data_IF_312450665386
#
_entry.id   IF_312450665386
#
_cell.length_a   1.000
_cell.length_b   1.000
_cell.length_c   1.000
_cell.angle_alpha   90.00
_cell.angle_beta   90.00
_cell.angle_gamma   90.00
#
_symmetry.space_group_name_H-M   'P 1'
#
loop_
_entity.id
_entity.type
_entity.pdbx_description
1 polymer ?
#
# COMPACT_ATOMS: atom_id res chain seq x y z
N UNK A 1 -16.86 -23.81 -6.53
CA UNK A 1 -15.15 -22.44 -7.11
C UNK A 1 -14.58 -22.96 -6.27
N UNK A 2 -13.51 -23.25 -6.37
CA UNK A 2 -12.51 -23.32 -5.82
C UNK A 2 -11.10 -21.79 -5.84
N UNK A 3 -11.78 -21.31 -4.48
CA UNK A 3 -11.02 -19.52 -4.77
C UNK A 3 -9.90 -20.04 -3.78
N UNK A 4 -8.43 -20.79 -4.52
CA UNK A 4 -7.60 -20.90 -3.83
C UNK A 4 -7.32 -18.79 -3.60
N UNK A 5 -7.67 -18.91 -1.98
CA UNK A 5 -7.00 -17.65 -0.98
C UNK A 5 -5.59 -18.10 -1.07
N UNK A 6 -4.60 -17.26 -1.89
CA UNK A 6 -3.58 -16.90 -1.54
C UNK A 6 -2.98 -16.45 -0.40
N UNK A 7 -2.63 -16.89 0.27
CA UNK A 7 -2.73 -17.04 2.10
C UNK A 7 -1.43 -15.90 2.36
N UNK A 8 -0.33 -15.42 1.30
CA UNK A 8 0.35 -14.33 1.02
C UNK A 8 -0.10 -13.32 0.20
N UNK A 9 -0.22 -12.15 0.31
CA UNK A 9 -0.93 -10.98 -0.12
C UNK A 9 0.41 -10.07 -0.56
N UNK A 10 0.62 -9.01 -1.71
CA UNK A 10 0.82 -7.45 -1.65
C UNK A 10 0.24 -6.31 -1.71
N UNK A 11 0.08 -5.78 -1.27
CA UNK A 11 -0.83 -4.54 -1.41
C UNK A 11 -0.04 -3.32 -1.06
N UNK A 12 0.11 -2.17 -2.02
CA UNK A 12 0.52 -0.99 -2.37
C UNK A 12 0.01 -0.38 -0.51
N UNK A 13 0.80 0.13 -0.03
CA UNK A 13 0.84 1.11 0.92
C UNK A 13 1.34 2.37 0.73
N UNK A 14 1.02 3.53 1.06
CA UNK A 14 1.36 4.88 1.51
C UNK A 14 1.45 5.66 2.43
N UNK A 15 3.25 6.25 2.99
CA UNK A 15 3.09 6.88 4.08
C UNK A 15 2.48 7.58 4.56
N UNK A 16 2.28 8.31 5.45
CA UNK A 16 1.09 8.92 6.02
C UNK A 16 2.36 9.87 7.27
N UNK A 17 2.69 8.99 8.06
CA UNK A 17 4.46 9.66 8.56
C UNK A 17 4.19 9.09 10.25
N UNK A 18 4.65 9.79 11.04
CA UNK A 18 4.72 8.53 12.45
C UNK A 18 4.40 9.73 13.52
N UNK A 19 2.77 9.05 13.70
CA UNK A 19 1.92 8.91 14.49
C UNK A 19 2.35 8.44 15.98
N UNK A 20 2.50 7.38 15.80
CA UNK A 20 3.40 6.59 17.27
C UNK A 20 4.36 6.32 17.09
N UNK A 21 4.71 6.84 18.43
CA UNK A 21 6.64 6.05 18.65
C UNK A 21 6.83 4.78 18.35
N UNK A 22 7.68 4.18 17.01
CA UNK A 22 8.18 3.16 17.25
C UNK A 22 7.42 2.42 15.78
N UNK A 23 6.32 3.43 15.64
CA UNK A 23 5.68 3.21 14.43
C UNK A 23 5.60 3.78 13.47
N UNK A 24 5.19 3.53 11.56
CA UNK A 24 5.02 4.12 11.03
C UNK A 24 3.75 4.27 10.57
N UNK A 25 3.15 4.97 10.17
CA UNK A 25 1.79 5.07 9.83
C UNK A 25 1.36 5.10 8.51
N UNK A 26 0.49 4.29 7.89
CA UNK A 26 0.70 4.18 6.27
C UNK A 26 -0.96 4.26 5.57
N UNK A 27 -1.39 4.52 4.96
CA UNK A 27 -2.65 4.34 4.17
C UNK A 27 -2.22 2.99 3.38
N UNK A 28 -3.12 1.95 3.65
CA UNK A 28 -3.21 0.75 2.63
C UNK A 28 -4.38 0.94 1.71
N UNK A 29 -5.09 0.32 0.28
CA UNK A 29 -5.37 0.59 -0.45
C UNK A 29 -5.60 1.71 -0.86
N UNK A 30 -5.02 2.48 -0.91
CA UNK A 30 -5.69 4.22 -0.76
C UNK A 30 -5.86 4.24 -2.69
N UNK A 31 -6.80 5.03 -3.16
CA UNK A 31 -7.12 5.20 -4.19
C UNK A 31 -8.02 4.20 -4.34
N UNK A 32 -8.41 2.94 -3.99
CA UNK A 32 -9.58 2.03 -4.11
C UNK A 32 -10.64 2.09 -3.54
N UNK A 33 -11.43 3.04 -4.05
CA UNK A 33 -13.13 3.09 -3.98
C UNK A 33 -13.52 5.08 -3.76
N UNK A 34 -14.50 5.26 -3.06
CA UNK A 34 -14.41 6.34 -1.70
C UNK A 34 -13.67 6.73 -1.11
N UNK A 35 -12.83 5.88 -0.71
CA UNK A 35 -12.13 5.81 0.35
C UNK A 35 -10.58 6.52 -0.44
N UNK A 36 -10.79 7.82 -0.41
CA UNK A 36 -9.40 8.43 -0.99
C UNK A 36 -8.26 8.75 -0.30
N UNK A 37 -8.57 8.02 0.87
CA UNK A 37 -7.15 8.09 2.24
C UNK A 37 -6.93 6.82 2.27
N UNK A 38 -7.43 5.77 1.80
CA UNK A 38 -7.23 4.09 2.16
C UNK A 38 -7.81 3.78 4.00
N UNK A 39 -6.87 2.73 4.15
CA UNK A 39 -7.42 2.61 5.45
C UNK A 39 -5.94 2.73 6.35
N UNK A 40 -5.69 3.69 7.43
CA UNK A 40 -4.64 3.94 8.52
C UNK A 40 -3.80 3.04 9.40
N UNK A 41 -2.82 1.98 9.15
CA UNK A 41 -2.49 0.57 9.43
C UNK A 41 -0.74 1.04 10.16
N UNK A 42 -0.83 0.72 11.34
CA UNK A 42 0.61 0.61 11.78
C UNK A 42 1.72 -0.61 11.67
N UNK A 43 2.53 0.18 11.36
CA UNK A 43 4.26 -0.56 10.68
C UNK A 43 4.88 -0.56 11.89
N UNK A 44 5.48 -1.54 12.32
CA UNK A 44 6.68 -1.31 13.36
C UNK A 44 7.97 -0.59 12.27
N UNK A 45 8.58 0.53 13.03
CA UNK A 45 9.68 1.09 12.45
C UNK A 45 10.75 0.17 11.69
N UNK A 46 10.92 -0.77 12.63
CA UNK A 46 12.45 -2.04 12.56
C UNK A 46 12.26 -2.93 11.32
N UNK A 47 10.46 -2.94 10.91
CA UNK A 47 10.39 -3.69 9.38
C UNK A 47 10.19 -2.67 8.26
N UNK A 48 10.60 -1.73 8.27
CA UNK A 48 10.46 -0.53 7.65
C UNK A 48 12.07 -0.14 7.20
N UNK A 49 12.17 -0.13 6.02
CA UNK A 49 13.71 0.06 6.02
C UNK A 49 13.78 1.89 5.67
N UNK A 50 14.86 2.63 6.13
CA UNK A 50 14.90 3.93 6.74
C UNK A 50 14.62 5.18 5.34
N UNK A 51 15.11 4.72 4.41
CA UNK A 51 14.62 5.11 2.78
C UNK A 51 13.10 5.24 2.35
N UNK A 52 12.49 4.35 2.92
CA UNK A 52 11.18 4.04 2.93
C UNK A 52 9.79 4.88 3.72
N UNK A 53 10.41 5.70 5.01
CA UNK A 53 9.65 6.01 5.83
C UNK A 53 9.04 7.63 5.83
N UNK A 54 10.08 7.96 4.59
CA UNK A 54 9.57 9.36 4.24
C UNK A 54 7.74 9.54 4.12
N UNK A 55 7.53 10.55 4.28
CA UNK A 55 6.22 10.73 4.00
C UNK A 55 5.55 10.86 2.55
N UNK A 56 4.64 10.16 2.35
CA UNK A 56 4.22 9.97 0.92
C UNK A 56 4.62 9.18 0.18
N UNK A 57 5.83 8.45 0.53
CA UNK A 57 6.56 7.21 -0.08
C UNK A 57 5.22 6.23 0.01
N UNK A 58 5.69 5.48 -1.53
CA UNK A 58 4.84 4.36 -1.64
C UNK A 58 5.83 3.18 -2.10
N UNK A 59 5.13 2.40 -1.08
CA UNK A 59 5.87 0.67 -1.29
C UNK A 59 4.97 -0.18 -1.04
N UNK A 60 5.48 -1.62 -1.17
CA UNK A 60 4.68 -2.60 -0.86
C UNK A 60 4.67 -3.50 0.25
N UNK A 61 3.66 -3.85 1.22
CA UNK A 61 3.50 -4.79 2.68
C UNK A 61 3.07 -5.86 1.80
N UNK A 62 3.92 -7.03 2.31
CA UNK A 62 3.50 -8.25 2.17
C UNK A 62 2.39 -8.51 3.56
N UNK A 63 1.56 -8.96 3.40
CA UNK A 63 0.08 -9.33 4.39
C UNK A 63 -0.01 -10.68 4.31
N UNK A 64 -0.07 -11.35 5.38
CA UNK A 64 -0.26 -12.64 5.50
C UNK A 64 -1.92 -12.87 6.40
N UNK A 65 -2.82 -13.36 5.38
CA UNK A 65 -3.95 -12.91 6.02
C UNK A 65 -4.32 -14.32 6.39
N UNK A 66 -3.50 -15.39 6.88
CA UNK A 66 -3.98 -16.08 7.68
C UNK A 66 -3.92 -15.68 9.16
N UNK A 67 -2.74 -15.08 9.36
CA UNK A 67 -2.21 -14.68 10.37
C UNK A 67 -2.88 -12.83 10.87
N UNK A 68 -3.10 -12.47 9.78
CA UNK A 68 -3.55 -11.23 9.91
C UNK A 68 -2.74 -9.75 9.84
N UNK A 69 -1.50 -10.17 9.72
CA UNK A 69 -0.54 -9.42 10.08
C UNK A 69 0.47 -9.16 8.40
N UNK A 70 1.26 -7.63 8.58
CA UNK A 70 1.93 -7.19 7.91
C UNK A 70 3.63 -8.25 8.36
N UNK A 71 4.14 -8.79 7.26
CA UNK A 71 5.31 -9.67 7.82
C UNK A 71 6.76 -9.44 7.19
N UNK A 72 6.11 -8.21 5.72
CA UNK A 72 7.57 -7.62 5.36
C UNK A 72 7.31 -6.70 4.01
N UNK A 73 8.19 -5.83 4.32
CA UNK A 73 8.06 -4.50 3.42
C UNK A 73 9.10 -4.24 2.18
N UNK A 74 8.58 -4.24 1.08
CA UNK A 74 9.18 -4.50 -0.42
C UNK A 74 9.09 -3.17 -0.99
N UNK A 75 10.30 -2.16 -1.54
CA UNK A 75 9.73 -1.28 -2.29
C UNK A 75 9.02 -1.67 -3.72
N UNK A 76 8.78 -0.49 -4.07
CA UNK A 76 7.58 -0.53 -5.29
C UNK A 76 9.00 -0.50 -6.16
N UNK A 77 8.53 -1.62 -7.57
CA UNK A 77 9.40 -1.58 -8.48
C UNK A 77 8.50 -0.75 -9.38
N UNK A 78 8.56 0.34 -9.75
CA UNK A 78 8.00 1.14 -11.34
C UNK A 78 8.13 0.17 -12.45
N UNK A 79 7.12 -0.89 -12.42
CA UNK A 79 6.39 -1.20 -13.72
C UNK A 79 5.73 0.07 -14.14
N UNK A 80 6.13 0.50 -14.80
CA UNK A 80 5.53 1.42 -15.85
C UNK A 80 4.81 0.48 -16.91
N UNK A 81 3.85 -0.16 -16.73
CA UNK A 81 2.38 -0.60 -17.33
C UNK A 81 1.44 0.82 -17.66
N UNK A 82 1.40 1.26 -18.69
CA UNK A 82 0.14 2.04 -19.08
C UNK A 82 -1.07 2.10 -18.40
N UNK A 83 -1.27 2.80 -17.79
CA UNK A 83 -2.74 3.09 -17.11
C UNK A 83 -2.79 4.25 -18.17
N UNK A 84 -2.99 4.00 -19.46
CA UNK A 84 -3.29 5.15 -20.33
C UNK A 84 -4.86 5.64 -20.20
N UNK A 85 -4.41 6.46 -19.76
CA UNK A 85 -5.45 7.53 -19.37
C UNK A 85 -5.64 8.17 -20.79
N UNK A 86 -6.96 7.54 -21.12
CA UNK A 86 -8.05 7.74 -22.91
C UNK A 86 -9.37 8.36 -21.91
N UNK A 87 -9.01 9.83 -21.77
CA UNK A 87 -10.28 11.14 -21.56
C UNK A 87 -10.38 11.63 -22.80
N UNK A 88 -11.52 10.67 -23.27
CA UNK A 88 -12.26 11.34 -24.17
C UNK A 88 -13.06 12.44 -23.93
N UNK A 89 -12.69 14.21 -24.38
CA UNK A 89 -13.28 14.62 -24.19
C UNK A 89 -14.85 14.87 -24.85
N UNK A 90 -16.20 14.84 -25.44
CA UNK A 90 -17.08 15.47 -25.91
C UNK A 90 -17.69 16.35 -25.28
N UNK A 91 -17.42 17.43 -25.54
CA UNK A 91 -18.15 18.79 -25.66
C UNK A 91 -18.58 18.68 -27.28
N UNK A 92 -20.40 18.62 -27.14
CA UNK A 92 -21.27 19.78 -28.28
C UNK A 92 -22.46 19.02 -27.79
#
# INVERSE_FOLDING_TARGET
MNLSIEPIIKIQAKVLGCLRPGYLTVFIRYGSGLADGGIPTEIPMDLVPIGLRMPNTVFSVVYDRIKGQIIEVEPTVDTTDDQKSTGEAAEE
#
